data_IF_650068040098
#
_entry.id   IF_650068040098
#
_cell.length_a   1.000
_cell.length_b   1.000
_cell.length_c   1.000
_cell.angle_alpha   90.00
_cell.angle_beta   90.00
_cell.angle_gamma   90.00
#
_symmetry.space_group_name_H-M   'P 1'
#
loop_
_entity.id
_entity.type
_entity.pdbx_description
1 polymer ?
#
# COMPACT_ATOMS: atom_id res chain seq x y z
N UNK A 1 9.75 5.82 -32.34
CA UNK A 1 8.76 5.58 -32.75
C UNK A 1 7.00 6.05 -32.00
N UNK A 2 6.50 7.41 -32.15
CA UNK A 2 5.68 7.60 -31.56
C UNK A 2 4.30 7.32 -31.46
N UNK A 3 3.66 6.86 -30.52
CA UNK A 3 2.14 5.92 -30.29
C UNK A 3 1.59 7.00 -30.76
N UNK A 4 0.59 6.89 -32.45
CA UNK A 4 -0.20 8.15 -32.62
C UNK A 4 -1.19 8.23 -31.51
N UNK A 5 -1.77 9.06 -31.92
CA UNK A 5 -3.30 9.23 -30.74
C UNK A 5 -4.10 8.32 -30.85
N UNK A 6 -5.04 8.04 -32.12
CA UNK A 6 -5.39 6.75 -32.40
C UNK A 6 -5.36 5.86 -31.91
N UNK A 7 -4.14 5.40 -31.59
CA UNK A 7 -3.36 3.90 -31.03
C UNK A 7 -3.91 4.06 -29.54
N UNK A 8 -3.68 5.16 -28.91
CA UNK A 8 -3.89 5.49 -27.70
C UNK A 8 -4.97 5.30 -27.04
N UNK A 9 -5.88 5.88 -27.53
CA UNK A 9 -7.45 5.85 -27.66
C UNK A 9 -8.00 4.81 -27.24
N UNK A 10 -7.70 3.44 -28.35
CA UNK A 10 -7.83 2.33 -28.64
C UNK A 10 -7.23 1.48 -27.59
N UNK A 11 -6.10 1.68 -27.45
CA UNK A 11 -5.99 0.93 -26.35
C UNK A 11 -6.10 1.33 -24.74
N UNK A 12 -6.54 2.57 -24.48
CA UNK A 12 -7.22 3.05 -23.07
C UNK A 12 -8.63 2.28 -23.11
N UNK A 13 -9.52 2.33 -24.25
CA UNK A 13 -10.69 1.80 -24.20
C UNK A 13 -10.69 0.26 -24.44
N UNK A 14 -10.04 -0.36 -24.58
CA UNK A 14 -9.62 -1.59 -24.55
C UNK A 14 -9.80 -2.21 -23.33
N UNK A 15 -8.64 -1.45 -22.42
CA UNK A 15 -8.66 -1.70 -21.41
C UNK A 15 -9.26 -0.93 -20.35
N UNK A 16 -10.39 0.06 -20.51
CA UNK A 16 -11.02 0.34 -20.02
C UNK A 16 -12.64 -0.71 -19.76
N UNK A 17 -12.98 -1.74 -21.10
CA UNK A 17 -13.72 -2.86 -21.24
C UNK A 17 -13.05 -4.05 -20.40
N UNK A 18 -11.92 -4.14 -20.58
CA UNK A 18 -11.26 -5.18 -19.41
C UNK A 18 -12.08 -5.05 -18.09
N UNK A 19 -12.78 -5.90 -17.83
CA UNK A 19 -13.61 -6.15 -16.10
C UNK A 19 -12.13 -6.29 -15.65
N UNK A 20 -11.14 -7.40 -15.57
CA UNK A 20 -10.10 -7.89 -14.95
C UNK A 20 -8.67 -6.39 -14.74
N UNK A 21 -9.16 -5.75 -15.87
CA UNK A 21 -7.54 -4.11 -15.49
C UNK A 21 -8.52 -3.41 -14.25
N UNK A 22 -10.12 -3.29 -14.96
CA UNK A 22 -10.68 -2.39 -13.93
C UNK A 22 -10.55 -2.45 -12.27
N UNK A 23 -11.17 -4.37 -12.11
CA UNK A 23 -10.79 -4.66 -10.94
C UNK A 23 -9.39 -4.65 -10.05
N UNK A 24 -8.59 -4.95 -10.74
CA UNK A 24 -6.96 -4.75 -9.72
C UNK A 24 -6.52 -3.11 -9.60
N UNK A 25 -6.78 -2.49 -10.72
CA UNK A 25 -6.26 -0.99 -10.67
C UNK A 25 -6.89 0.13 -9.89
N UNK A 26 -8.34 -0.59 -9.92
CA UNK A 26 -9.58 0.10 -8.57
C UNK A 26 -9.03 -0.72 -7.05
N UNK A 27 -8.76 -2.01 -6.74
CA UNK A 27 -8.18 -2.48 -5.85
C UNK A 27 -6.95 -1.80 -5.66
N UNK A 28 -6.06 -1.69 -6.59
CA UNK A 28 -4.62 -1.09 -6.35
C UNK A 28 -4.66 0.29 -5.66
N UNK A 29 -5.39 1.26 -6.51
CA UNK A 29 -5.97 2.11 -5.40
C UNK A 29 -6.60 2.45 -4.30
N UNK A 30 -7.59 1.45 -3.98
CA UNK A 30 -8.07 1.39 -2.77
C UNK A 30 -7.39 1.55 -1.73
N UNK A 31 -6.15 0.21 -2.05
CA UNK A 31 -5.32 -0.40 -1.33
C UNK A 31 -3.79 1.08 -1.15
N UNK A 32 -3.74 1.55 -2.20
CA UNK A 32 -2.46 2.84 -1.28
C UNK A 32 -3.45 4.05 -0.80
N UNK A 33 -4.92 4.51 -1.47
CA UNK A 33 -5.69 5.46 -1.06
C UNK A 33 -6.47 5.72 0.19
N UNK A 34 -7.22 4.68 -0.20
CA UNK A 34 -8.60 4.55 0.85
C UNK A 34 -7.87 3.87 2.52
N UNK A 35 -6.94 2.74 1.91
CA UNK A 35 -6.54 2.54 3.67
C UNK A 35 -5.47 3.62 4.01
N UNK A 36 -4.63 4.70 3.19
CA UNK A 36 -4.40 5.57 3.71
C UNK A 36 -4.47 6.23 5.10
N UNK A 37 -5.98 6.14 4.63
CA UNK A 37 -6.69 7.15 5.84
C UNK A 37 -7.10 6.87 7.58
N UNK A 38 -7.32 5.49 7.41
CA UNK A 38 -7.61 4.58 8.08
C UNK A 38 -6.29 4.11 8.94
N UNK A 39 -5.06 3.44 7.96
CA UNK A 39 -4.07 3.29 8.35
C UNK A 39 -3.65 4.69 9.13
N UNK A 40 -3.41 5.88 8.84
CA UNK A 40 -3.10 7.07 9.45
C UNK A 40 -4.13 7.13 10.76
N UNK A 41 -5.09 6.90 11.05
CA UNK A 41 -6.09 7.06 12.42
C UNK A 41 -5.78 6.35 12.70
N UNK A 42 -5.48 4.79 12.61
CA UNK A 42 -5.61 3.64 13.45
C UNK A 42 -3.62 4.20 13.87
N UNK A 43 -3.20 4.50 13.03
CA UNK A 43 -1.50 4.80 13.70
C UNK A 43 -1.59 5.92 14.73
N UNK A 44 -2.44 7.15 14.73
CA UNK A 44 -2.41 8.10 15.88
C UNK A 44 -3.26 7.83 17.21
N UNK A 45 -3.54 6.16 17.44
CA UNK A 45 -4.15 5.90 18.66
C UNK A 45 -3.40 5.26 19.38
N UNK A 46 -1.92 4.88 18.60
CA UNK A 46 -0.58 4.51 19.35
C UNK A 46 0.39 5.12 18.95
N UNK A 47 0.58 6.17 18.35
CA UNK A 47 0.90 7.27 18.44
C UNK A 47 0.96 8.55 19.15
N UNK A 48 1.63 8.38 20.76
CA UNK A 48 1.80 9.59 21.93
C UNK A 48 1.61 11.25 21.29
N UNK A 49 2.70 11.23 20.41
CA UNK A 49 3.47 12.10 19.47
C UNK A 49 2.68 12.57 18.68
N UNK A 50 1.79 11.54 17.99
CA UNK A 50 1.07 11.89 16.99
C UNK A 50 0.21 13.37 17.20
N UNK A 51 0.11 14.39 15.74
CA UNK A 51 -0.84 15.36 16.18
C UNK A 51 -2.11 14.89 16.65
N UNK A 52 -2.37 15.64 17.60
CA UNK A 52 -3.84 15.23 17.69
C UNK A 52 -4.89 16.04 17.42
N UNK A 53 -4.69 16.27 16.16
CA UNK A 53 -5.50 17.79 15.48
C UNK A 53 -6.07 16.73 13.82
N UNK A 54 -6.57 16.77 13.76
CA UNK A 54 -7.28 15.55 12.62
C UNK A 54 -6.54 16.12 11.05
N UNK A 55 -6.62 17.46 10.96
CA UNK A 55 -5.62 18.13 9.89
C UNK A 55 -4.46 17.91 9.61
N UNK A 56 -3.63 17.60 10.99
CA UNK A 56 -2.40 17.37 11.02
C UNK A 56 -2.21 15.87 10.95
N UNK A 57 -2.86 14.74 11.41
CA UNK A 57 -3.33 13.60 11.48
C UNK A 57 -2.86 13.01 9.81
N UNK A 58 -3.63 13.55 9.06
CA UNK A 58 -3.73 13.41 7.59
C UNK A 58 -2.57 14.27 6.61
N UNK A 59 -1.91 15.04 7.65
CA UNK A 59 -0.90 15.82 6.93
C UNK A 59 0.55 15.10 7.45
N UNK A 60 0.95 13.82 7.45
CA UNK A 60 2.05 13.22 7.50
C UNK A 60 2.86 14.04 6.90
N UNK A 61 4.40 13.82 7.75
CA UNK A 61 5.19 14.28 7.05
C UNK A 61 5.54 13.25 5.57
N UNK A 62 4.93 14.16 4.46
CA UNK A 62 5.08 13.54 2.70
C UNK A 62 5.70 12.92 2.37
N UNK A 63 7.12 12.51 3.26
CA UNK A 63 8.11 11.49 2.95
C UNK A 63 7.42 10.18 3.52
N UNK A 64 7.16 9.96 4.68
CA UNK A 64 6.66 9.01 5.17
C UNK A 64 5.30 8.55 4.39
N UNK A 65 4.44 9.21 4.35
CA UNK A 65 3.28 9.00 3.19
C UNK A 65 3.42 8.74 2.06
N UNK A 66 4.53 8.76 1.32
CA UNK A 66 4.88 8.28 -0.24
C UNK A 66 5.62 6.81 -0.18
N UNK A 67 6.64 6.84 1.41
CA UNK A 67 7.27 5.50 1.43
C UNK A 67 5.70 4.26 2.09
N UNK A 68 4.80 4.79 2.41
CA UNK A 68 3.23 4.03 2.79
C UNK A 68 2.89 3.60 1.23
N UNK A 69 2.05 4.61 0.59
CA UNK A 69 2.30 4.99 -0.63
C UNK A 69 2.84 3.44 -1.75
N UNK A 70 4.06 3.88 -1.72
CA UNK A 70 5.32 2.53 -2.59
C UNK A 70 4.90 1.08 -1.76
N UNK A 71 5.59 1.23 -0.21
CA UNK A 71 5.41 -0.21 0.26
C UNK A 71 3.69 -0.71 0.08
N UNK A 72 2.35 -0.45 0.27
CA UNK A 72 1.38 -0.79 -0.12
C UNK A 72 1.17 -1.63 -1.73
N UNK A 73 1.42 -0.61 -2.21
CA UNK A 73 2.05 -0.58 -3.71
C UNK A 73 2.55 -1.95 -4.41
N UNK A 74 3.70 -2.14 -3.85
CA UNK A 74 4.21 -3.36 -3.39
C UNK A 74 3.72 -4.22 -3.28
N UNK A 75 3.24 -4.58 -1.69
CA UNK A 75 2.52 -5.49 -1.19
C UNK A 75 1.36 -6.00 -2.12
N UNK A 76 0.29 -5.19 -2.45
CA UNK A 76 -0.22 -5.33 -3.14
C UNK A 76 -0.21 -6.24 -4.04
N UNK A 77 0.67 -6.12 -5.08
CA UNK A 77 1.35 -6.11 -6.49
C UNK A 77 1.70 -7.56 -6.22
N UNK A 78 2.85 -7.89 -5.54
CA UNK A 78 3.31 -9.13 -5.13
C UNK A 78 2.28 -10.06 -4.76
N UNK A 79 0.89 -9.62 -3.93
CA UNK A 79 0.24 -10.32 -3.11
C UNK A 79 -0.96 -10.94 -4.45
N UNK A 80 -1.48 -9.86 -5.58
CA UNK A 80 -2.38 -10.53 -6.01
C UNK A 80 -1.81 -10.87 -7.56
N UNK A 81 -0.19 -11.44 -7.53
CA UNK A 81 0.52 -11.57 -8.24
C UNK A 81 0.60 -13.27 -7.44
N UNK A 82 0.24 -13.68 -6.21
CA UNK A 82 0.51 -14.72 -5.87
C UNK A 82 1.52 -15.07 -5.32
N UNK A 83 2.62 -13.72 -5.12
CA UNK A 83 4.13 -13.92 -4.87
C UNK A 83 4.31 -13.33 -3.29
N UNK A 84 3.56 -14.05 -2.44
CA UNK A 84 3.75 -13.43 -0.94
C UNK A 84 5.15 -13.63 -0.55
N UNK A 85 5.77 -14.35 -0.57
CA UNK A 85 7.35 -14.42 -0.80
C UNK A 85 8.00 -13.23 -1.15
N UNK A 86 7.61 -12.67 -2.31
CA UNK A 86 8.45 -11.02 -2.42
C UNK A 86 7.86 -9.96 -1.47
N UNK A 87 6.52 -10.27 -1.40
CA UNK A 87 5.67 -9.33 -0.53
C UNK A 87 6.72 -9.11 0.87
N UNK A 88 6.60 -10.29 1.58
CA UNK A 88 7.67 -10.55 2.96
C UNK A 88 9.09 -10.11 2.51
N UNK A 89 9.43 -10.26 1.30
CA UNK A 89 11.26 -9.97 1.01
C UNK A 89 11.36 -8.25 1.44
N UNK A 90 9.86 -7.79 0.20
CA UNK A 90 9.81 -6.27 0.33
C UNK A 90 9.88 -5.32 1.86
N UNK A 91 8.86 -5.77 2.76
CA UNK A 91 8.72 -5.89 4.27
C UNK A 91 10.29 -5.61 4.70
N UNK A 92 10.76 -6.65 4.82
CA UNK A 92 12.28 -7.28 5.45
C UNK A 92 12.80 -6.11 5.52
N UNK A 93 13.23 -5.93 4.29
CA UNK A 93 14.03 -4.88 3.42
C UNK A 93 14.07 -3.35 3.69
N UNK A 94 12.70 -3.13 3.89
CA UNK A 94 12.27 -1.97 4.82
C UNK A 94 12.61 -1.95 6.42
N UNK A 95 12.37 -3.02 6.95
CA UNK A 95 12.64 -3.14 8.52
C UNK A 95 14.17 -3.01 8.30
N UNK A 96 14.85 -3.50 7.80
CA UNK A 96 16.26 -3.67 7.58
C UNK A 96 16.86 -2.64 7.26
N UNK A 97 16.34 -1.03 6.41
CA UNK A 97 16.63 0.04 6.31
C UNK A 97 16.55 1.00 7.46
N UNK A 98 15.60 0.74 8.29
CA UNK A 98 15.35 0.99 9.42
C UNK A 98 16.28 0.53 10.91
N UNK A 99 16.96 -0.28 10.41
CA UNK A 99 17.36 -1.43 11.90
C UNK A 99 18.34 -0.34 12.93
N UNK A 100 18.92 0.40 12.56
CA UNK A 100 20.04 1.74 13.53
C UNK A 100 19.31 2.53 14.09
N UNK A 101 17.78 2.80 13.53
CA UNK A 101 17.05 3.69 14.75
C UNK A 101 16.44 2.96 15.44
N UNK A 102 15.79 2.15 15.35
CA UNK A 102 15.68 1.23 16.31
C UNK A 102 16.56 0.79 17.65
N UNK A 103 17.61 0.97 17.52
CA UNK A 103 18.30 0.89 18.66
C UNK A 103 18.75 2.15 19.04
N UNK A 104 17.96 3.32 18.24
CA UNK A 104 18.72 4.50 18.97
C UNK A 104 17.41 5.30 19.51
N UNK A 105 16.27 4.71 18.90
CA UNK A 105 15.07 5.08 19.45
C UNK A 105 13.73 3.97 19.92
N UNK A 106 14.00 3.44 20.78
CA UNK A 106 13.12 2.02 20.96
C UNK A 106 11.53 2.05 20.75
N UNK A 107 11.30 3.30 21.15
CA UNK A 107 9.73 3.82 20.93
C UNK A 107 9.17 3.74 19.63
N UNK A 108 10.48 4.52 18.79
CA UNK A 108 9.91 4.99 17.13
C UNK A 108 9.73 3.49 16.47
N UNK A 109 10.83 2.35 16.70
CA UNK A 109 10.87 0.88 16.62
C UNK A 109 9.66 0.14 16.82
N UNK A 110 8.85 0.22 17.76
CA UNK A 110 7.36 -0.11 18.25
C UNK A 110 6.16 0.60 17.49
N UNK A 111 6.60 2.19 16.96
CA UNK A 111 5.49 2.85 16.11
C UNK A 111 5.07 2.30 14.88
N UNK A 112 6.58 2.06 14.27
CA UNK A 112 7.45 1.63 12.55
C UNK A 112 6.96 0.48 12.86
N UNK A 113 6.46 -0.74 13.59
CA UNK A 113 6.19 -2.26 13.50
C UNK A 113 4.75 -2.06 13.54
N UNK A 114 4.12 -1.53 14.33
CA UNK A 114 2.63 -0.69 14.36
C UNK A 114 1.80 -0.21 13.12
N UNK A 115 2.83 0.51 12.65
CA UNK A 115 2.37 1.19 11.35
C UNK A 115 2.54 0.12 10.13
N UNK A 116 3.59 -0.11 10.37
CA UNK A 116 4.43 -1.29 9.32
C UNK A 116 3.08 -2.80 8.85
N UNK A 117 2.92 -3.09 10.00
CA UNK A 117 1.57 -3.81 9.25
C UNK A 117 0.11 -3.82 9.23
N UNK A 118 -0.12 -2.97 10.17
CA UNK A 118 -1.46 -2.02 9.76
C UNK A 118 -1.41 -2.03 8.55
N UNK A 119 -0.45 -1.61 7.94
CA UNK A 119 -0.40 -1.01 6.55
C UNK A 119 -0.29 -2.07 5.22
N UNK A 120 0.54 -3.37 5.83
CA UNK A 120 0.68 -4.30 4.97
C UNK A 120 -0.80 -5.14 5.11
N UNK A 121 -1.34 -5.47 6.64
CA UNK A 121 -2.95 -6.08 6.63
C UNK A 121 -3.43 -5.53 5.81
N UNK A 122 -4.07 -3.72 5.87
CA UNK A 122 -5.03 -3.29 4.41
C UNK A 122 -4.60 -3.72 3.17
N UNK A 123 -3.09 -3.87 2.43
CA UNK A 123 -2.80 -3.91 1.27
C UNK A 123 -3.09 -5.69 1.07
N UNK A 124 -2.64 -6.32 2.15
CA UNK A 124 -3.27 -7.65 2.03
C UNK A 124 -4.72 -7.94 1.88
N UNK A 125 -5.47 -7.22 2.26
CA UNK A 125 -6.81 -7.60 2.17
C UNK A 125 -7.12 -7.16 1.08
N UNK A 126 -7.10 -6.23 0.16
CA UNK A 126 -7.33 -5.41 -0.97
C UNK A 126 -7.15 -6.44 -2.17
N UNK A 127 -5.35 -6.88 -2.30
CA UNK A 127 -5.43 -7.89 -2.60
C UNK A 127 -6.19 -9.23 -2.57
N UNK A 128 -6.37 -9.59 -1.51
CA UNK A 128 -7.10 -11.16 -1.04
C UNK A 128 -9.05 -10.44 -2.23
N UNK A 129 -9.35 -9.51 -1.83
CA UNK A 129 -10.54 -9.44 -2.20
C UNK A 129 -10.53 -9.21 -3.82
N UNK A 130 -9.34 -8.40 -4.37
CA UNK A 130 -9.35 -8.73 -5.80
C UNK A 130 -8.78 -9.94 -6.54
N UNK A 131 -8.09 -10.52 -5.69
CA UNK A 131 -8.24 -12.13 -6.41
C UNK A 131 -9.46 -13.23 -6.54
N UNK A 132 -9.97 -12.62 -5.47
CA UNK A 132 -11.80 -13.07 -4.96
C UNK A 132 -12.41 -12.97 -6.10
N UNK A 133 -12.27 -11.82 -6.38
CA UNK A 133 -13.07 -11.16 -7.33
C UNK A 133 -12.64 -11.31 -8.75
N UNK A 134 -11.47 -12.03 -9.36
CA UNK A 134 -11.05 -12.48 -10.23
C UNK A 134 -11.04 -13.83 -10.30
N UNK A 135 -12.00 -14.78 -9.50
CA UNK A 135 -11.92 -16.30 -9.05
C UNK A 135 -10.78 -16.80 -8.85
N UNK A 136 -9.84 -16.63 -8.43
CA UNK A 136 -8.03 -16.73 -8.25
C UNK A 136 -8.50 -17.15 -6.60
N UNK A 137 -7.33 -18.09 -6.26
CA UNK A 137 -6.80 -18.74 -5.11
C UNK A 137 -6.69 -17.09 -4.11
N UNK A 138 -6.57 -16.90 -3.24
CA UNK A 138 -6.96 -16.52 -2.08
C UNK A 138 -5.03 -15.72 -1.65
N UNK A 139 -4.47 -17.28 -2.18
CA UNK A 139 -3.13 -17.35 -2.26
C UNK A 139 -2.38 -17.80 -2.86
#
# INVERSE_FOLDING_TARGET
MAIGPQRLSNILTEAAKNNSLAIVTSGALASIFVSHEVVARIYSIFDESAPKVRSKIFAFDANYAYIGWFERGLVFTFVVSGQAAAAALAITAKSFARHKQFDEDPKFGERFIIGTFVSVFFAVIWAVLVRMALNLKPM
#
